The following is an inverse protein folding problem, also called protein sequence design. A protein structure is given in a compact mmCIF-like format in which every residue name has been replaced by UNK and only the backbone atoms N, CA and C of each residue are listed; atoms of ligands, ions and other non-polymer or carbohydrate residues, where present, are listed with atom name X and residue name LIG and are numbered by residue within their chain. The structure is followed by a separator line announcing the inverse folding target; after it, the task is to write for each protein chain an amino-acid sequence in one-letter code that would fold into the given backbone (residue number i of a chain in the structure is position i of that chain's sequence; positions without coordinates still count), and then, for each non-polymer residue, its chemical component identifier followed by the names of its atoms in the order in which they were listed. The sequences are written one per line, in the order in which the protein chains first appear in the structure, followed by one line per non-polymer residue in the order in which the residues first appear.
data_IF_859452847172
#
_entry.id   IF_859452847172
#
_cell.length_a   1.000
_cell.length_b   1.000
_cell.length_c   1.000
_cell.angle_alpha   90.00
_cell.angle_beta   90.00
_cell.angle_gamma   90.00
#
_symmetry.space_group_name_H-M   'P 1'
#
loop_
_entity.id
_entity.type
_entity.pdbx_description
1 polymer ?
#
# COMPACT_ATOMS: atom_id res chain seq x y z
N UNK A 1 19.83 6.25 27.08
CA UNK A 1 18.21 6.16 25.90
C UNK A 1 18.03 5.21 25.17
N UNK A 2 17.11 4.35 25.48
CA UNK A 2 16.60 3.37 24.23
C UNK A 2 15.83 3.58 23.83
N UNK A 3 15.81 3.71 22.39
CA UNK A 3 14.68 3.78 21.66
C UNK A 3 13.51 3.33 21.31
N UNK A 4 12.74 4.57 22.16
CA UNK A 4 11.34 4.77 21.66
C UNK A 4 10.82 5.04 20.88
N UNK A 5 11.52 4.23 19.38
CA UNK A 5 10.63 4.85 17.98
C UNK A 5 10.99 3.15 17.05
N UNK A 6 9.96 2.74 17.16
CA UNK A 6 9.29 1.90 16.41
C UNK A 6 7.43 1.39 16.70
N UNK A 7 7.15 2.11 17.35
CA UNK A 7 5.29 2.09 17.08
C UNK A 7 4.75 3.22 16.17
N UNK A 8 5.38 4.64 15.75
CA UNK A 8 4.75 5.26 15.26
C UNK A 8 5.63 5.22 13.90
N UNK A 9 6.62 4.96 13.43
CA UNK A 9 7.01 4.87 11.96
C UNK A 9 6.28 3.55 11.14
N UNK A 10 5.92 2.34 12.06
CA UNK A 10 5.11 0.87 11.00
C UNK A 10 4.09 1.27 10.47
N UNK A 11 2.94 2.50 11.11
CA UNK A 11 2.04 3.18 10.87
C UNK A 11 1.90 3.82 9.30
N UNK A 12 3.32 4.95 9.31
CA UNK A 12 3.49 5.62 8.39
C UNK A 12 3.76 4.47 6.93
N UNK A 13 4.62 3.58 7.66
CA UNK A 13 5.26 2.92 6.54
C UNK A 13 4.24 1.90 5.74
N UNK A 14 3.57 1.28 6.39
CA UNK A 14 2.10 0.70 6.02
C UNK A 14 1.34 1.67 4.98
N UNK A 15 1.06 3.04 5.31
CA UNK A 15 0.39 3.58 4.61
C UNK A 15 1.16 3.80 2.92
N UNK A 16 2.46 4.35 3.50
CA UNK A 16 3.58 4.68 2.08
C UNK A 16 3.40 3.07 1.00
N UNK A 17 3.58 2.34 1.92
CA UNK A 17 3.45 0.89 0.86
C UNK A 17 1.94 0.95 0.28
N UNK A 18 0.77 1.15 1.10
CA UNK A 18 -0.35 1.18 0.33
C UNK A 18 -0.74 2.23 -0.52
N UNK A 19 -0.18 3.42 -0.42
CA UNK A 19 -0.35 4.30 -2.03
C UNK A 19 0.91 4.19 -2.30
N UNK A 20 1.79 3.63 -2.41
CA UNK A 20 2.94 2.96 -3.67
C UNK A 20 2.20 2.21 -4.37
N UNK A 21 1.82 0.72 -3.93
CA UNK A 21 1.30 0.13 -4.72
C UNK A 21 -0.04 0.36 -5.44
N UNK A 22 -0.46 1.79 -4.56
CA UNK A 22 -2.11 1.66 -5.14
C UNK A 22 -2.03 2.87 -6.86
N UNK A 23 -0.83 3.31 -6.36
CA UNK A 23 -0.78 4.44 -7.78
C UNK A 23 0.27 3.41 -8.86
N UNK A 24 1.05 2.61 -8.57
CA UNK A 24 1.50 1.00 -9.61
C UNK A 24 0.58 0.47 -10.34
N UNK A 25 -0.59 0.22 -9.50
CA UNK A 25 -1.90 -0.70 -10.20
C UNK A 25 -2.83 0.62 -10.65
N UNK A 26 -2.97 1.74 -10.56
CA UNK A 26 -3.73 2.88 -11.25
C UNK A 26 -2.82 3.31 -12.61
N UNK A 27 -1.89 3.70 -12.68
CA UNK A 27 -0.69 3.31 -13.62
C UNK A 27 -1.20 2.59 -14.49
N UNK A 28 -0.52 1.25 -13.90
CA UNK A 28 -0.61 -0.17 -14.96
C UNK A 28 -2.21 -0.03 -15.63
N UNK A 29 -3.46 0.13 -15.07
CA UNK A 29 -4.84 -0.01 -15.53
C UNK A 29 -4.95 1.32 -16.23
N UNK A 30 -4.26 2.44 -16.19
CA UNK A 30 -4.06 3.43 -17.22
C UNK A 30 -3.26 3.04 -18.65
N UNK A 31 -2.33 2.36 -18.57
CA UNK A 31 -1.62 1.62 -19.74
C UNK A 31 -3.00 1.18 -20.46
N UNK A 32 -3.32 0.10 -19.66
CA UNK A 32 -4.58 -1.06 -20.67
C UNK A 32 -5.89 -0.05 -21.02
N UNK A 33 -5.98 1.15 -21.00
CA UNK A 33 -6.75 1.80 -21.11
C UNK A 33 -8.06 1.62 -19.95
N UNK A 34 -7.95 1.25 -19.24
CA UNK A 34 -9.04 0.47 -18.37
C UNK A 34 -8.93 0.80 -16.48
N UNK A 35 -8.92 2.14 -16.33
CA UNK A 35 -8.62 2.70 -15.16
C UNK A 35 -9.10 2.23 -14.12
N UNK A 36 -10.38 1.52 -14.39
CA UNK A 36 -11.06 0.73 -13.62
C UNK A 36 -10.76 -0.11 -12.83
N UNK A 37 -10.14 -0.89 -13.76
CA UNK A 37 -9.37 -2.12 -13.55
C UNK A 37 -8.07 -2.11 -13.03
N UNK A 38 -7.62 -0.96 -13.03
CA UNK A 38 -6.47 -0.49 -12.33
C UNK A 38 -6.71 -0.18 -11.37
N UNK A 39 -7.53 1.12 -10.81
CA UNK A 39 -8.28 1.41 -9.33
C UNK A 39 -8.57 -0.13 -8.54
N UNK A 40 -9.23 -1.11 -9.17
CA UNK A 40 -9.21 -2.02 -8.50
C UNK A 40 -8.77 -2.67 -7.92
N UNK A 41 -7.36 -3.28 -8.95
CA UNK A 41 -6.55 -3.77 -9.01
C UNK A 41 -5.51 -3.18 -7.56
N UNK A 42 -5.15 -1.96 -7.73
CA UNK A 42 -4.03 -1.23 -7.20
C UNK A 42 -4.82 -1.44 -5.88
N UNK A 43 -6.46 -1.20 -5.31
CA UNK A 43 -7.01 -1.06 -3.88
C UNK A 43 -6.64 -2.30 -3.19
N UNK A 44 -7.28 -3.49 -4.35
CA UNK A 44 -6.89 -5.09 -3.72
C UNK A 44 -5.65 -5.30 -2.87
N UNK A 45 -4.38 -4.90 -3.91
CA UNK A 45 -3.11 -5.30 -3.79
C UNK A 45 -2.43 -4.15 -2.14
N UNK A 46 -3.22 -3.26 -2.32
CA UNK A 46 -2.76 -2.07 -1.47
C UNK A 46 -3.30 -2.50 0.13
N UNK A 47 -4.52 -3.10 -0.10
CA UNK A 47 -5.10 -3.49 1.11
C UNK A 47 -4.47 -4.59 1.51
N UNK A 48 -4.14 -5.70 0.91
CA UNK A 48 -3.41 -7.11 1.18
C UNK A 48 -2.34 -6.55 1.15
N UNK A 49 -1.46 -5.58 0.96
CA UNK A 49 -0.14 -5.07 1.31
C UNK A 49 -0.08 -4.58 3.14
N UNK A 50 -1.30 -4.28 3.21
CA UNK A 50 -1.52 -3.17 4.48
C UNK A 50 -2.02 -4.06 5.68
N UNK A 51 -2.94 -5.03 5.21
CA UNK A 51 -3.20 -6.66 6.12
C UNK A 51 -1.86 -7.18 6.45
N UNK A 52 -0.81 -7.61 5.45
CA UNK A 52 0.43 -8.41 5.59
C UNK A 52 1.30 -7.22 6.95
N UNK A 53 1.21 -6.66 6.28
CA UNK A 53 2.19 -5.70 7.09
C UNK A 53 1.87 -5.39 8.60
N UNK A 54 0.43 -5.57 8.96
CA UNK A 54 -0.51 -5.08 9.67
C UNK A 54 -0.35 -6.58 10.39
N UNK A 55 -0.40 -7.39 9.78
CA UNK A 55 -0.05 -9.14 10.36
C UNK A 55 1.06 -9.00 10.86
N UNK A 56 2.09 -8.97 10.40
CA UNK A 56 3.38 -9.28 10.24
C UNK A 56 4.49 -8.35 11.52
N UNK A 57 3.37 -7.26 12.06
CA UNK A 57 4.01 -6.27 13.27
C UNK A 57 2.78 -6.34 14.42
#
# INVERSE_FOLDING_TARGET
MAKKVSKKKSKELSGYVFVGFFFLGLVAGAIYGRYDLGALAGLAMGFIASALVRMKY
#
